data_IF_279607305325
#
_entry.id   IF_279607305325
#
_cell.length_a   1.000
_cell.length_b   1.000
_cell.length_c   1.000
_cell.angle_alpha   90.00
_cell.angle_beta   90.00
_cell.angle_gamma   90.00
#
_symmetry.space_group_name_H-M   'P 1'
#
loop_
_entity.id
_entity.type
_entity.pdbx_description
1 polymer ?
#
# COMPACT_ATOMS: atom_id res chain seq x y z
N UNK A 1 28.38 14.50 -13.88
CA UNK A 1 27.88 12.80 -14.51
C UNK A 1 28.22 11.65 -13.95
N UNK A 2 27.28 11.88 -12.69
CA UNK A 2 26.76 10.43 -12.01
C UNK A 2 26.27 9.61 -12.77
N UNK A 3 26.79 8.42 -12.45
CA UNK A 3 26.04 7.21 -13.02
C UNK A 3 25.05 6.52 -12.65
N UNK A 4 23.90 6.85 -13.04
CA UNK A 4 22.48 6.09 -12.99
C UNK A 4 23.05 4.72 -12.70
N UNK A 5 22.60 3.78 -11.20
CA UNK A 5 22.82 2.55 -11.63
C UNK A 5 21.51 2.06 -12.13
N UNK A 6 21.79 1.73 -13.23
CA UNK A 6 20.60 0.89 -14.30
C UNK A 6 21.79 -0.51 -13.44
N UNK A 7 20.96 -1.42 -13.03
CA UNK A 7 21.46 -2.97 -12.76
C UNK A 7 20.71 -3.53 -13.87
N UNK A 8 21.62 -3.65 -15.13
CA UNK A 8 21.89 -4.41 -16.39
C UNK A 8 21.71 -5.66 -15.69
N UNK A 9 20.63 -6.55 -16.41
CA UNK A 9 20.45 -8.19 -16.63
C UNK A 9 21.46 -8.84 -16.94
N UNK A 10 22.61 -9.72 -16.12
CA UNK A 10 23.82 -10.68 -17.20
C UNK A 10 22.87 -11.82 -17.81
N UNK A 11 23.49 -11.55 -19.26
CA UNK A 11 22.60 -12.72 -20.19
C UNK A 11 22.77 -14.03 -20.03
N UNK A 12 23.36 -14.73 -18.82
CA UNK A 12 23.67 -16.53 -19.17
C UNK A 12 23.79 -16.85 -17.46
N UNK A 13 22.45 -16.72 -16.37
CA UNK A 13 22.43 -16.79 -15.32
C UNK A 13 20.97 -17.26 -15.68
N UNK A 14 20.83 -18.81 -15.64
CA UNK A 14 19.37 -19.04 -15.46
C UNK A 14 18.52 -18.81 -13.85
N UNK A 15 18.99 -17.81 -13.63
CA UNK A 15 19.20 -17.29 -12.40
C UNK A 15 17.76 -16.90 -11.54
N UNK A 16 16.92 -17.00 -12.24
CA UNK A 16 15.52 -16.51 -11.65
C UNK A 16 14.44 -18.18 -11.12
N UNK A 17 15.51 -18.43 -10.08
CA UNK A 17 15.05 -19.31 -9.34
C UNK A 17 15.45 -18.48 -7.85
N UNK A 18 13.80 -18.83 -7.08
CA UNK A 18 14.27 -18.32 -5.52
C UNK A 18 13.50 -19.38 -4.91
N UNK A 19 13.93 -19.29 -3.42
CA UNK A 19 12.96 -19.82 -2.21
C UNK A 19 11.44 -19.47 -1.72
N UNK A 20 10.97 -18.38 -1.98
CA UNK A 20 10.13 -17.71 -2.32
C UNK A 20 10.03 -16.21 -2.96
N UNK A 21 8.46 -16.42 -3.58
CA UNK A 21 8.11 -15.33 -4.58
C UNK A 21 7.11 -14.71 -3.75
N UNK A 22 7.25 -12.71 -3.59
CA UNK A 22 6.42 -12.67 -3.14
C UNK A 22 6.17 -11.44 -4.16
N UNK A 23 4.11 -11.45 -4.13
CA UNK A 23 3.59 -10.83 -5.39
C UNK A 23 3.06 -9.61 -4.57
N UNK A 24 3.38 -8.23 -5.52
CA UNK A 24 2.46 -7.22 -4.57
C UNK A 24 3.58 -6.80 -3.47
N UNK A 25 3.90 -5.65 -3.27
CA UNK A 25 4.48 -4.66 -2.52
C UNK A 25 3.66 -3.97 -1.14
N UNK A 26 2.53 -3.96 -1.27
CA UNK A 26 1.88 -3.34 -0.34
C UNK A 26 1.85 -4.01 1.50
N UNK A 27 1.36 -3.51 2.74
CA UNK A 27 1.40 -4.19 3.53
C UNK A 27 1.49 -5.66 3.60
N UNK A 28 1.41 -6.67 3.16
CA UNK A 28 1.20 -7.56 3.53
C UNK A 28 2.70 -8.74 2.65
N UNK A 29 2.59 -7.98 1.44
CA UNK A 29 3.68 -8.35 0.74
C UNK A 29 5.18 -7.74 1.25
N UNK A 30 5.72 -6.50 2.18
CA UNK A 30 6.56 -5.83 2.61
C UNK A 30 6.97 -6.13 3.75
N UNK A 31 5.95 -6.82 4.45
CA UNK A 31 6.34 -7.44 5.77
C UNK A 31 7.09 -9.23 5.03
N UNK A 32 5.86 -9.84 4.25
CA UNK A 32 6.08 -11.01 4.45
C UNK A 32 8.09 -11.16 3.51
N UNK A 33 8.21 -10.09 2.72
CA UNK A 33 9.79 -9.86 2.38
C UNK A 33 10.91 -9.69 3.42
N UNK A 34 9.87 -8.46 4.20
CA UNK A 34 11.35 -8.35 4.85
C UNK A 34 11.56 -9.55 5.67
N UNK A 35 10.55 -10.13 6.48
CA UNK A 35 10.71 -11.51 7.35
C UNK A 35 11.57 -12.50 6.77
N UNK A 36 10.59 -13.31 6.16
CA UNK A 36 12.03 -13.92 4.97
C UNK A 36 12.65 -13.85 4.74
N UNK A 37 13.34 -12.30 4.35
CA UNK A 37 14.81 -11.94 3.90
C UNK A 37 15.98 -11.97 5.16
N UNK A 38 14.86 -11.63 5.97
CA UNK A 38 15.99 -11.58 7.40
C UNK A 38 16.24 -12.70 7.82
N UNK A 39 15.37 -13.88 7.49
CA UNK A 39 15.63 -15.43 7.63
C UNK A 39 16.48 -15.91 6.72
N UNK A 40 17.28 -15.31 6.12
CA UNK A 40 18.05 -15.62 5.07
C UNK A 40 17.51 -16.36 3.74
N UNK A 41 15.96 -16.32 3.82
CA UNK A 41 15.00 -17.09 2.73
C UNK A 41 15.06 -16.10 1.33
N UNK A 42 15.96 -16.89 0.03
CA UNK A 42 16.39 -15.70 -1.00
C UNK A 42 14.86 -15.74 -1.79
N UNK A 43 14.73 -14.41 -1.40
CA UNK A 43 13.24 -13.59 -2.30
C UNK A 43 13.51 -12.85 -3.49
N UNK A 44 12.48 -12.86 -4.18
CA UNK A 44 12.04 -12.31 -4.98
C UNK A 44 10.70 -11.52 -4.78
N UNK A 45 10.29 -10.37 -4.94
CA UNK A 45 9.02 -9.02 -4.78
C UNK A 45 8.81 -8.71 -5.86
N UNK A 46 7.80 -8.97 -6.97
CA UNK A 46 7.37 -8.69 -7.76
C UNK A 46 6.40 -7.41 -7.95
N UNK A 47 6.11 -6.33 -8.20
CA UNK A 47 5.64 -5.11 -8.11
C UNK A 47 4.84 -4.76 -9.95
N UNK A 48 3.98 -4.86 -9.58
CA UNK A 48 3.43 -4.34 -10.75
C UNK A 48 3.35 -2.85 -11.46
N UNK A 49 3.10 -1.40 -10.24
CA UNK A 49 3.73 -0.58 -10.62
C UNK A 49 5.41 -0.42 -10.89
N UNK A 50 5.53 1.06 -10.61
CA UNK A 50 7.22 1.66 -10.60
C UNK A 50 7.29 2.26 -9.50
N UNK A 51 8.18 2.50 -9.50
CA UNK A 51 9.34 3.22 -7.71
C UNK A 51 8.21 4.39 -8.15
N UNK A 52 7.58 5.01 -7.29
CA UNK A 52 7.47 6.70 -6.96
C UNK A 52 8.34 7.44 -6.23
N UNK A 53 8.98 8.53 -6.28
CA UNK A 53 9.61 9.69 -5.61
C UNK A 53 9.11 10.69 -4.74
N UNK A 54 8.79 11.45 -4.17
CA UNK A 54 8.71 12.13 -3.73
C UNK A 54 7.97 13.09 -5.01
N UNK A 55 8.68 13.64 -5.70
CA UNK A 55 8.69 14.60 -6.85
C UNK A 55 7.72 14.11 -7.63
N UNK A 56 7.69 12.85 -7.56
CA UNK A 56 6.47 12.08 -8.82
C UNK A 56 4.70 12.09 -8.79
N UNK A 57 4.94 12.66 -6.91
CA UNK A 57 3.18 12.75 -6.26
C UNK A 57 2.30 13.57 -6.78
N UNK A 58 1.25 13.07 -7.49
CA UNK A 58 0.64 14.04 -7.72
C UNK A 58 -0.12 15.45 -6.64
N UNK A 59 0.01 16.81 -6.85
CA UNK A 59 0.10 18.01 -6.15
C UNK A 59 -1.31 18.61 -6.01
N UNK A 60 -2.11 18.32 -7.41
CA UNK A 60 -3.04 19.02 -8.17
C UNK A 60 -4.29 18.10 -8.75
N UNK A 61 -5.09 18.40 -9.18
CA UNK A 61 -6.28 17.51 -9.74
C UNK A 61 -5.75 17.10 -11.22
N UNK A 62 -5.05 18.09 -11.70
CA UNK A 62 -4.73 17.33 -13.07
C UNK A 62 -3.81 16.66 -13.18
N UNK A 63 -2.74 16.67 -12.62
CA UNK A 63 -1.77 15.56 -12.20
C UNK A 63 -2.30 13.98 -11.70
N UNK A 64 -3.22 14.64 -10.64
CA UNK A 64 -4.20 13.22 -10.58
C UNK A 64 -4.82 12.51 -11.70
N UNK A 65 -5.28 13.23 -12.14
CA UNK A 65 -6.04 12.85 -13.79
C UNK A 65 -5.17 11.74 -14.67
N UNK A 66 -3.76 12.16 -14.63
CA UNK A 66 -2.51 12.08 -14.93
C UNK A 66 -2.14 10.91 -14.68
N UNK A 67 -2.46 10.66 -13.12
CA UNK A 67 -1.59 9.64 -12.22
C UNK A 67 -2.97 8.54 -12.26
N UNK A 68 -4.03 8.37 -12.93
CA UNK A 68 -4.91 7.51 -12.80
C UNK A 68 -5.33 6.27 -14.11
N UNK A 69 -5.05 4.93 -14.01
CA UNK A 69 -5.44 4.10 -15.07
C UNK A 69 -7.22 3.61 -14.76
N UNK A 70 -7.85 3.68 -15.87
CA UNK A 70 -8.94 3.22 -16.22
C UNK A 70 -9.30 2.37 -16.48
N UNK A 71 -10.22 0.98 -16.24
CA UNK A 71 -10.08 -0.01 -17.05
C UNK A 71 -11.40 -0.63 -17.23
N UNK A 72 -12.23 -0.29 -17.93
CA UNK A 72 -13.61 -1.52 -18.08
C UNK A 72 -13.67 -2.54 -18.94
N UNK A 73 -13.78 -3.68 -18.49
CA UNK A 73 -13.47 -4.90 -19.16
C UNK A 73 -14.48 -4.93 -20.38
N UNK A 74 -15.86 -4.52 -19.91
CA UNK A 74 -17.06 -4.83 -20.60
C UNK A 74 -17.38 -4.02 -21.95
N UNK A 75 -16.75 -2.83 -21.65
CA UNK A 75 -17.21 -2.15 -22.65
C UNK A 75 -15.27 -1.62 -23.65
N UNK A 76 -14.44 -2.76 -23.15
CA UNK A 76 -12.67 -2.53 -24.14
C UNK A 76 -12.05 -1.25 -23.68
N UNK A 77 -12.83 -0.61 -22.72
CA UNK A 77 -11.95 1.03 -22.66
C UNK A 77 -10.78 0.85 -21.25
N UNK A 78 -9.91 1.72 -22.07
CA UNK A 78 -8.68 1.73 -21.13
C UNK A 78 -7.92 3.12 -21.59
N UNK A 79 -8.16 3.68 -20.49
CA UNK A 79 -7.11 5.12 -20.28
C UNK A 79 -6.29 5.24 -19.20
N UNK A 80 -4.99 6.07 -19.71
CA UNK A 80 -4.17 6.27 -18.54
C UNK A 80 -3.12 5.38 -18.92
N UNK A 81 -2.10 5.85 -18.37
CA UNK A 81 -0.55 4.83 -18.18
C UNK A 81 -0.70 3.23 -17.46
N UNK A 82 0.24 2.81 -17.56
CA UNK A 82 -0.26 1.20 -17.58
C UNK A 82 0.50 1.26 -16.06
N UNK A 83 1.67 1.99 -15.72
CA UNK A 83 2.74 1.69 -14.47
C UNK A 83 1.85 3.10 -13.66
N UNK A 84 0.14 3.91 -13.96
CA UNK A 84 -0.47 4.81 -13.20
C UNK A 84 -0.01 4.79 -11.85
N UNK A 85 -0.39 5.41 -10.89
CA UNK A 85 -0.37 5.51 -9.35
C UNK A 85 -1.75 4.77 -9.07
N UNK A 86 -2.69 5.45 -9.52
CA UNK A 86 -4.32 4.71 -9.23
C UNK A 86 -4.87 3.63 -10.11
N UNK A 87 -5.27 3.15 -10.09
CA UNK A 87 -5.73 1.65 -10.85
C UNK A 87 -7.54 1.96 -10.34
N UNK A 88 -8.00 1.97 -11.19
CA UNK A 88 -9.83 2.54 -11.12
C UNK A 88 -10.39 1.25 -11.44
N UNK A 89 -11.55 0.46 -10.26
CA UNK A 89 -12.12 -1.00 -11.31
C UNK A 89 -13.65 -0.02 -10.90
N UNK A 90 -14.25 -0.36 -12.23
CA UNK A 90 -15.91 0.23 -12.13
C UNK A 90 -16.64 -0.93 -11.90
N UNK A 91 -17.52 -1.36 -11.27
CA UNK A 91 -18.27 -2.23 -11.28
C UNK A 91 -19.77 -2.16 -10.95
N UNK A 92 -21.12 -1.89 -11.69
CA UNK A 92 -22.18 -1.12 -11.54
C UNK A 92 -22.17 0.07 -10.53
N UNK A 93 -22.77 0.18 -9.47
CA UNK A 93 -22.67 1.25 -8.96
C UNK A 93 -21.68 1.45 -8.06
N UNK A 94 -20.35 1.00 -7.80
CA UNK A 94 -19.09 0.42 -7.56
C UNK A 94 -17.98 0.91 -8.00
N UNK A 95 -17.07 1.76 -7.18
CA UNK A 95 -15.62 2.31 -7.99
C UNK A 95 -14.57 2.32 -7.02
N UNK A 96 -14.15 1.37 -6.87
CA UNK A 96 -12.65 0.84 -6.27
C UNK A 96 -11.09 1.57 -6.82
N UNK A 97 -11.01 2.07 -5.94
CA UNK A 97 -9.34 2.47 -6.33
C UNK A 97 -7.99 2.04 -5.41
N UNK A 98 -7.09 1.40 -6.18
CA UNK A 98 -6.04 1.03 -5.55
C UNK A 98 -5.12 1.22 -6.22
N UNK A 99 -3.94 1.29 -5.05
CA UNK A 99 -2.84 2.06 -5.57
C UNK A 99 -1.73 0.91 -6.13
N UNK A 100 -0.59 1.68 -6.62
CA UNK A 100 0.44 0.78 -8.12
C UNK A 100 1.31 1.29 -7.84
N UNK A 101 2.59 1.03 -7.38
CA UNK A 101 3.73 1.14 -7.13
C UNK A 101 4.41 0.78 -5.67
N UNK A 102 5.47 0.63 -6.27
CA UNK A 102 6.59 -0.33 -4.60
C UNK A 102 6.27 1.00 -3.65
N UNK A 103 5.86 -0.25 -2.68
CA UNK A 103 4.99 0.23 -0.87
C UNK A 103 3.31 -0.03 -1.61
N UNK A 104 2.86 -0.18 -2.69
CA UNK A 104 1.23 -0.21 -2.62
C UNK A 104 0.25 0.97 -1.75
N UNK A 105 -0.64 0.36 -1.27
CA UNK A 105 -1.40 1.37 -0.75
C UNK A 105 -1.20 2.39 0.30
N UNK A 106 -0.07 1.83 1.16
CA UNK A 106 0.98 2.59 1.72
C UNK A 106 1.04 3.72 1.54
N UNK A 107 1.39 4.05 0.33
CA UNK A 107 1.82 5.33 -0.45
C UNK A 107 0.88 6.14 -0.59
N UNK A 108 -0.43 6.19 -0.64
CA UNK A 108 -1.38 7.22 -0.52
C UNK A 108 -2.45 7.13 0.22
N UNK A 109 -2.47 6.06 0.81
CA UNK A 109 -3.73 5.89 2.22
C UNK A 109 -3.26 7.19 3.36
N UNK A 110 -4.29 7.77 4.69
CA UNK A 110 -4.06 8.77 5.27
C UNK A 110 -2.88 8.39 6.15
N UNK A 111 -2.02 7.34 6.26
CA UNK A 111 -1.27 6.62 7.41
C UNK A 111 -1.97 6.69 8.76
N UNK A 112 -3.12 6.69 8.78
CA UNK A 112 -4.15 6.51 9.86
C UNK A 112 -3.95 4.51 10.49
N UNK A 113 -3.23 4.68 11.46
CA UNK A 113 -3.01 3.57 12.38
C UNK A 113 -3.76 3.50 13.61
N UNK A 114 -5.15 2.35 13.53
CA UNK A 114 -5.67 2.23 14.59
C UNK A 114 -5.92 0.94 15.19
N UNK A 115 -5.68 0.39 16.63
CA UNK A 115 -5.58 -0.73 17.07
C UNK A 115 -7.19 -1.69 16.87
N UNK A 116 -7.01 -3.03 16.23
CA UNK A 116 -7.83 -3.84 16.16
C UNK A 116 -9.25 -3.39 16.87
N UNK A 117 -10.31 -3.04 16.64
CA UNK A 117 -11.93 -2.96 17.62
C UNK A 117 -11.77 -4.24 18.35
N UNK A 118 -12.31 -4.25 19.43
CA UNK A 118 -12.68 -5.42 20.43
C UNK A 118 -13.65 -6.08 19.85
N UNK A 119 -14.74 -5.43 19.32
CA UNK A 119 -15.62 -6.71 18.09
C UNK A 119 -14.97 -6.86 16.81
N UNK A 120 -13.61 -6.66 16.20
CA UNK A 120 -13.20 -7.37 15.34
C UNK A 120 -12.65 -8.63 16.26
N UNK A 121 -11.76 -8.49 17.11
CA UNK A 121 -11.15 -9.55 17.72
C UNK A 121 -12.22 -10.40 18.12
N UNK A 122 -13.00 -10.37 18.65
CA UNK A 122 -14.42 -10.82 19.06
C UNK A 122 -15.19 -11.96 17.97
N UNK A 123 -14.86 -11.31 16.89
CA UNK A 123 -15.72 -12.17 15.75
C UNK A 123 -15.32 -13.27 15.84
N UNK A 124 -16.26 -14.77 16.01
CA UNK A 124 -16.20 -15.80 15.77
C UNK A 124 -16.05 -16.29 14.13
N UNK A 125 -15.64 -14.85 13.13
CA UNK A 125 -15.09 -15.85 11.80
C UNK A 125 -14.05 -15.33 11.76
N UNK A 126 -13.10 -15.17 12.57
CA UNK A 126 -11.41 -14.88 12.71
C UNK A 126 -10.76 -16.05 12.84
N UNK A 127 -9.72 -16.89 12.64
CA UNK A 127 -9.32 -17.88 13.22
C UNK A 127 -8.98 -17.93 14.27
N UNK A 128 -8.83 -18.68 15.95
CA UNK A 128 -8.77 -18.27 17.11
C UNK A 128 -7.68 -18.53 17.25
N UNK A 129 -6.84 -19.24 16.32
CA UNK A 129 -5.12 -19.35 16.61
C UNK A 129 -4.58 -17.53 16.56
N UNK A 130 -5.23 -16.70 15.88
CA UNK A 130 -4.80 -15.21 15.56
C UNK A 130 -4.89 -14.32 16.75
N UNK A 131 -5.76 -14.90 17.91
CA UNK A 131 -5.60 -14.10 18.65
C UNK A 131 -4.48 -14.12 19.74
N UNK A 132 -3.47 -15.14 19.87
CA UNK A 132 -2.19 -15.53 20.62
C UNK A 132 -1.45 -14.41 19.99
N UNK A 133 -1.43 -13.93 18.59
CA UNK A 133 -0.23 -13.50 18.11
C UNK A 133 -0.56 -11.98 18.16
N UNK A 134 -1.99 -11.15 18.57
CA UNK A 134 -2.73 -10.43 17.59
C UNK A 134 -2.05 -9.05 18.24
N UNK A 135 -1.00 -8.74 19.97
CA UNK A 135 -0.61 -7.39 20.75
C UNK A 135 0.70 -7.66 19.74
N UNK A 136 1.54 -9.01 19.63
CA UNK A 136 3.23 -8.78 19.03
C UNK A 136 3.03 -8.58 17.92
N UNK A 137 1.91 -9.10 16.94
CA UNK A 137 1.79 -8.09 15.57
C UNK A 137 1.69 -6.68 15.73
N UNK A 138 0.81 -6.31 16.40
CA UNK A 138 0.49 -4.92 16.65
C UNK A 138 1.39 -4.23 16.82
N UNK A 139 2.14 -4.50 18.36
CA UNK A 139 3.57 -3.86 18.07
C UNK A 139 4.55 -3.75 17.62
N UNK A 140 4.48 -5.08 16.80
CA UNK A 140 5.75 -4.83 15.90
C UNK A 140 5.53 -4.08 14.38
N UNK A 141 4.00 -4.05 14.48
CA UNK A 141 3.94 -3.42 13.43
C UNK A 141 3.67 -1.72 13.32
N UNK A 142 3.63 -1.68 14.89
CA UNK A 142 3.73 0.06 15.39
C UNK A 142 5.38 0.28 15.47
N UNK A 143 6.37 -0.40 15.95
CA UNK A 143 7.76 0.10 15.85
C UNK A 143 8.31 0.12 14.81
N UNK A 144 7.62 -0.74 13.75
CA UNK A 144 8.05 -0.28 12.30
C UNK A 144 7.43 0.53 11.68
N UNK A 145 6.35 0.71 11.50
CA UNK A 145 5.36 2.03 10.81
C UNK A 145 5.91 3.21 11.87
N UNK A 146 6.74 3.52 12.69
CA UNK A 146 6.89 4.70 13.63
C UNK A 146 5.82 5.50 13.93
N UNK A 147 4.83 4.71 14.52
CA UNK A 147 3.64 5.62 14.62
C UNK A 147 3.59 6.95 15.49
N UNK A 148 3.29 8.08 14.89
CA UNK A 148 3.01 9.11 16.39
C UNK A 148 1.73 9.49 16.07
N UNK A 149 1.03 10.18 17.48
CA UNK A 149 0.50 11.40 17.45
C UNK A 149 0.32 12.69 16.41
N UNK A 150 -0.58 12.70 15.44
CA UNK A 150 -0.26 14.45 14.62
C UNK A 150 -0.04 15.07 15.97
N UNK A 151 0.77 16.07 15.52
CA UNK A 151 1.36 17.18 16.69
C UNK A 151 0.87 18.64 16.29
N UNK A 152 0.06 18.35 14.76
CA UNK A 152 -0.66 19.71 14.02
C UNK A 152 -2.29 19.84 14.22
N UNK A 153 -2.76 20.31 14.98
CA UNK A 153 -3.92 20.98 15.01
C UNK A 153 -4.73 21.83 13.77
N UNK A 154 -5.30 21.33 13.15
CA UNK A 154 -6.13 21.82 11.60
C UNK A 154 -6.96 22.51 12.26
N UNK A 155 -7.17 23.86 11.62
CA UNK A 155 -8.69 24.64 11.74
C UNK A 155 -9.94 23.79 11.40
N UNK A 156 -9.62 22.56 10.96
CA UNK A 156 -11.14 21.76 10.72
C UNK A 156 -11.96 21.03 12.03
N UNK A 157 -10.26 20.69 12.37
CA UNK A 157 -10.41 20.11 13.45
C UNK A 157 -11.20 20.75 14.79
N UNK A 158 -10.86 21.93 15.11
CA UNK A 158 -11.84 22.28 16.04
C UNK A 158 -13.09 22.49 15.50
N UNK A 159 -13.60 23.17 14.16
CA UNK A 159 -15.31 23.10 13.49
C UNK A 159 -15.42 22.14 14.13
N UNK A 160 -15.14 20.93 13.67
CA UNK A 160 -15.68 19.80 13.51
C UNK A 160 -15.79 18.59 15.34
N UNK A 161 -14.94 19.19 16.10
CA UNK A 161 -14.76 19.24 17.57
C UNK A 161 -16.17 20.03 18.01
N UNK A 162 -16.31 21.41 17.33
CA UNK A 162 -17.74 21.91 17.83
C UNK A 162 -19.26 21.25 17.51
N UNK A 163 -19.02 20.61 16.51
CA UNK A 163 -19.94 20.01 15.60
C UNK A 163 -20.39 18.88 16.22
N UNK A 164 -19.70 17.92 16.77
CA UNK A 164 -19.50 16.44 17.21
C UNK A 164 -19.80 16.07 18.61
N UNK A 165 -19.91 17.26 19.15
CA UNK A 165 -20.59 17.77 21.17
C UNK A 165 -20.03 16.73 22.18
N UNK A 166 -20.35 16.11 22.93
CA UNK A 166 -19.64 15.77 24.27
C UNK A 166 -19.38 14.26 23.99
N UNK A 167 -20.14 14.02 23.27
CA UNK A 167 -20.63 12.06 23.28
C UNK A 167 -19.64 11.57 22.19
N UNK A 168 -18.55 12.33 21.29
CA UNK A 168 -18.16 12.23 20.35
C UNK A 168 -16.36 12.85 20.24
N UNK A 169 -16.30 13.84 21.67
CA UNK A 169 -15.20 14.01 21.65
C UNK A 169 -14.74 12.68 22.65
N UNK A 170 -15.54 11.93 23.52
CA UNK A 170 -14.63 11.14 24.34
C UNK A 170 -14.20 9.85 23.37
N UNK A 171 -15.13 9.60 21.82
CA UNK A 171 -13.46 8.46 20.97
C UNK A 171 -13.12 9.12 20.32
N UNK A 172 -12.50 10.62 20.58
CA UNK A 172 -11.88 11.00 19.51
C UNK A 172 -10.50 11.39 20.59
N UNK A 173 -10.52 11.70 21.93
CA UNK A 173 -9.49 12.33 22.85
C UNK A 173 -7.96 11.00 22.69
N UNK A 174 -8.45 9.63 22.14
CA UNK A 174 -7.19 8.86 21.61
C UNK A 174 -6.87 9.81 20.40
N UNK A 175 -6.05 10.67 20.49
CA UNK A 175 -5.10 11.43 20.00
C UNK A 175 -4.51 9.94 18.62
N UNK A 176 -5.35 9.93 17.22
CA UNK A 176 -5.16 9.18 15.89
C UNK A 176 -3.64 9.00 15.64
N UNK A 177 -3.06 7.76 15.92
CA UNK A 177 -1.69 7.63 15.27
C UNK A 177 -1.77 7.25 13.93
N UNK A 178 -0.61 8.27 13.52
CA UNK A 178 -0.09 8.21 12.23
C UNK A 178 1.23 7.80 11.11
N UNK A 179 1.39 6.99 10.77
CA UNK A 179 2.78 6.48 10.32
C UNK A 179 3.16 7.47 9.39
N UNK A 180 3.49 9.04 9.86
CA UNK A 180 4.13 10.01 9.39
C UNK A 180 5.09 10.72 10.39
N UNK A 181 5.90 11.06 10.29
CA UNK A 181 6.84 11.72 10.81
C UNK A 181 6.72 13.13 11.28
N UNK A 182 6.58 13.68 12.30
CA UNK A 182 6.53 14.82 12.80
C UNK A 182 7.66 15.27 13.83
N UNK A 183 8.51 14.40 13.82
CA UNK A 183 9.68 14.90 14.23
C UNK A 183 10.23 16.33 13.83
N UNK A 184 10.79 17.39 14.57
CA UNK A 184 11.46 18.21 14.18
C UNK A 184 13.28 18.22 13.88
N UNK A 185 13.66 18.12 12.79
CA UNK A 185 14.66 17.35 12.61
C UNK A 185 15.61 18.21 13.52
N UNK A 186 16.77 17.80 14.41
CA UNK A 186 17.99 18.64 14.66
C UNK A 186 19.15 18.82 13.23
N UNK A 187 19.87 19.33 13.37
CA UNK A 187 20.63 19.68 11.91
C UNK A 187 21.81 17.96 12.62
N UNK A 188 21.85 17.53 11.57
CA UNK A 188 22.96 15.87 11.59
C UNK A 188 24.29 16.26 11.98
N UNK A 189 24.87 15.43 13.10
CA UNK A 189 25.71 15.39 13.34
C UNK A 189 26.61 14.02 12.97
N UNK A 190 25.92 13.72 11.60
CA UNK A 190 26.72 12.11 11.43
C UNK A 190 26.74 12.19 9.79
N UNK A 191 27.03 11.40 8.81
CA UNK A 191 26.89 11.47 7.27
C UNK A 191 25.32 10.86 7.23
N UNK A 192 24.45 11.41 6.38
CA UNK A 192 23.51 10.88 5.44
C UNK A 192 23.17 9.61 5.43
N UNK A 193 22.60 8.38 6.19
CA UNK A 193 21.74 7.21 6.10
C UNK A 193 20.67 7.19 4.89
N UNK A 194 20.93 6.25 4.09
CA UNK A 194 20.21 6.33 2.58
C UNK A 194 18.83 6.41 3.11
N UNK A 195 17.72 7.46 2.23
CA UNK A 195 16.75 7.96 2.77
C UNK A 195 16.30 8.78 3.75
N UNK A 196 16.43 9.95 4.19
CA UNK A 196 16.29 10.61 5.67
C UNK A 196 14.81 10.90 4.80
N UNK A 197 13.87 10.33 6.45
CA UNK A 197 12.20 10.73 6.48
C UNK A 197 11.87 12.03 6.84
N UNK A 198 11.90 13.21 6.24
CA UNK A 198 11.98 14.59 6.70
C UNK A 198 10.09 14.63 7.59
N UNK A 199 10.49 15.56 7.98
CA UNK A 199 9.36 16.36 9.16
C UNK A 199 7.99 16.65 8.22
N UNK A 200 6.62 16.52 8.65
CA UNK A 200 5.22 16.75 8.24
C UNK A 200 5.27 18.20 7.99
N UNK A 201 4.90 18.87 6.76
CA UNK A 201 4.98 19.84 6.67
C UNK A 201 2.74 19.71 6.50
N UNK A 202 1.92 19.11 6.71
CA UNK A 202 0.58 19.42 7.18
C UNK A 202 0.15 19.73 5.80
N UNK A 203 0.62 19.39 4.45
CA UNK A 203 -0.18 20.21 3.56
C UNK A 203 -1.63 19.08 2.83
N UNK A 204 -1.82 18.12 3.28
CA UNK A 204 -3.01 17.92 3.19
C UNK A 204 -2.95 16.34 1.99
N UNK A 205 -1.84 16.46 1.60
CA UNK A 205 -1.28 15.69 0.08
C UNK A 205 -1.51 14.10 0.16
N UNK A 206 -1.77 14.01 1.58
CA UNK A 206 -1.57 12.16 2.46
C UNK A 206 -2.10 10.92 1.08
N UNK A 207 -3.36 11.34 0.73
CA UNK A 207 -4.19 10.35 -0.50
C UNK A 207 -3.92 10.38 -1.85
N UNK A 208 -2.51 11.42 -2.22
CA UNK A 208 -2.49 11.19 -3.59
C UNK A 208 -0.79 10.80 -3.48
N UNK A 209 -0.02 10.78 -2.67
CA UNK A 209 1.04 10.45 -1.56
C UNK A 209 1.82 11.70 -1.49
N UNK A 210 2.94 11.78 -0.41
CA UNK A 210 3.35 12.63 0.90
C UNK A 210 4.53 12.74 -0.63
N UNK A 211 4.32 14.77 -1.33
CA UNK A 211 5.32 14.98 -1.70
C UNK A 211 6.89 15.80 -1.39
N UNK A 212 6.85 15.60 0.10
CA UNK A 212 7.85 16.24 0.88
C UNK A 212 8.88 15.17 2.00
N UNK A 213 8.35 13.99 1.17
CA UNK A 213 8.97 12.76 1.88
C UNK A 213 8.80 12.43 3.31
N UNK A 214 7.61 13.02 3.79
CA UNK A 214 7.40 13.02 5.75
C UNK A 214 6.52 11.66 5.85
N UNK A 215 5.73 10.96 5.20
CA UNK A 215 5.09 10.01 5.43
C UNK A 215 6.03 8.47 5.31
N UNK A 216 5.85 7.53 6.43
CA UNK A 216 6.85 6.20 5.78
C UNK A 216 5.76 5.48 5.56
N UNK A 217 5.60 5.01 4.22
CA UNK A 217 5.33 4.44 3.66
C UNK A 217 5.98 3.13 3.47
N UNK A 218 5.75 2.05 3.05
CA UNK A 218 6.53 0.61 3.06
C UNK A 218 7.75 0.51 2.58
N UNK A 219 7.92 1.19 1.56
CA UNK A 219 8.95 1.59 0.69
C UNK A 219 10.29 2.43 1.42
N UNK A 220 9.99 3.06 2.39
CA UNK A 220 10.69 3.54 3.53
C UNK A 220 10.87 2.73 4.68
N UNK A 221 10.09 1.50 5.24
CA UNK A 221 10.87 0.75 6.29
C UNK A 221 11.00 -0.67 5.98
N UNK A 222 9.77 -1.10 5.68
CA UNK A 222 9.66 -2.93 5.77
C UNK A 222 10.34 -3.45 3.93
N UNK A 223 10.31 -2.73 3.08
CA UNK A 223 11.11 -2.99 1.91
C UNK A 223 12.38 -2.51 2.06
N UNK A 224 12.97 -1.51 2.69
CA UNK A 224 14.51 -1.23 2.45
C UNK A 224 14.76 -2.07 3.61
N UNK A 225 14.15 -2.73 4.88
CA UNK A 225 14.97 -3.57 5.48
C UNK A 225 14.94 -5.09 4.86
N UNK A 226 13.94 -5.44 3.61
CA UNK A 226 13.78 -6.47 3.14
C UNK A 226 15.09 -6.30 2.17
N UNK A 227 15.30 -4.94 1.19
CA UNK A 227 16.30 -5.39 0.36
C UNK A 227 17.90 -5.15 1.25
N UNK A 228 17.87 -4.59 2.08
CA UNK A 228 19.30 -4.98 3.12
C UNK A 228 19.24 -6.21 3.82
N UNK A 229 18.53 -7.27 3.96
CA UNK A 229 18.51 -8.55 3.95
C UNK A 229 18.71 -9.41 2.79
N UNK A 230 18.54 -8.81 1.30
CA UNK A 230 19.05 -9.75 0.46
C UNK A 230 17.86 -9.67 -0.07
N UNK A 231 16.90 -9.54 -0.10
CA UNK A 231 15.73 -9.30 -1.24
C UNK A 231 16.20 -9.11 -2.27
N UNK A 232 15.35 -9.14 -3.77
CA UNK A 232 15.56 -8.94 -4.87
C UNK A 232 13.86 -8.20 -5.00
N UNK A 233 14.16 -7.26 -5.87
CA UNK A 233 12.82 -6.63 -6.24
C UNK A 233 12.37 -5.97 -7.37
N UNK A 234 11.76 -6.93 -8.74
CA UNK A 234 10.98 -6.20 -9.29
C UNK A 234 10.06 -5.57 -9.94
N UNK A 235 10.12 -3.85 -10.28
CA UNK A 235 8.88 -3.31 -10.57
C UNK A 235 8.61 -3.22 -11.82
N UNK A 236 7.57 -2.71 -12.25
CA UNK A 236 7.21 -3.02 -13.96
C UNK A 236 6.38 -4.24 -14.07
N UNK A 237 6.34 -5.33 -13.15
CA UNK A 237 6.11 -6.82 -13.13
C UNK A 237 4.66 -7.03 -12.26
N UNK A 238 4.18 -7.56 -13.61
CA UNK A 238 2.64 -7.84 -13.03
C UNK A 238 2.57 -9.11 -13.58
N UNK A 239 2.24 -10.15 -12.50
CA UNK A 239 2.00 -11.34 -12.37
C UNK A 239 0.69 -11.74 -12.76
N UNK A 240 0.79 -12.43 -13.78
CA UNK A 240 -0.36 -12.96 -14.39
C UNK A 240 -1.03 -14.25 -13.80
N UNK A 241 -0.69 -15.24 -13.70
CA UNK A 241 -0.74 -16.36 -12.90
C UNK A 241 0.18 -17.40 -12.45
N UNK A 242 -0.59 -17.70 -11.50
CA UNK A 242 0.86 -19.27 -10.61
C UNK A 242 -0.03 -20.97 -11.32
N UNK A 243 0.96 -21.44 -11.64
CA UNK A 243 0.45 -23.18 -11.54
C UNK A 243 1.74 -24.07 -10.79
N UNK A 244 0.59 -25.24 -10.28
CA UNK A 244 2.05 -25.78 -10.03
C UNK A 244 3.12 -26.37 -10.84
N UNK A 245 4.36 -26.18 -10.51
CA UNK A 245 5.33 -27.01 -11.85
C UNK A 245 5.06 -28.29 -12.33
N UNK A 246 4.42 -28.80 -13.09
CA UNK A 246 4.21 -30.06 -13.67
C UNK A 246 5.72 -30.89 -13.80
N UNK A 247 6.45 -30.57 -14.14
CA UNK A 247 7.49 -31.27 -13.53
C UNK A 247 8.41 -31.12 -11.87
N UNK A 248 8.04 -30.31 -11.49
CA UNK A 248 7.91 -30.75 -9.36
C UNK A 248 8.34 -31.79 -8.98
N UNK A 249 8.09 -33.17 -9.20
CA UNK A 249 7.42 -34.81 -8.89
C UNK A 249 8.99 -35.23 -8.87
N UNK A 250 9.32 -35.32 -7.76
CA UNK A 250 10.39 -35.72 -6.92
C UNK A 250 9.72 -37.57 -7.57
N UNK A 251 10.81 -37.83 -8.70
CA UNK A 251 11.53 -39.04 -8.99
C UNK A 251 12.01 -39.45 -7.65
N UNK A 252 11.65 -40.88 -7.47
CA UNK A 252 12.13 -41.54 -6.18
C UNK A 252 13.86 -41.72 -6.78
N UNK A 253 14.74 -41.13 -5.70
CA UNK A 253 16.24 -41.28 -5.85
C UNK A 253 16.81 -40.48 -7.18
N UNK A 254 15.92 -39.15 -7.45
CA UNK A 254 16.88 -37.79 -8.68
C UNK A 254 16.41 -36.66 -8.12
N UNK A 255 17.74 -35.83 -7.74
CA UNK A 255 17.41 -34.82 -6.83
C UNK A 255 17.26 -34.09 -8.00
N UNK A 256 15.90 -34.11 -8.08
CA UNK A 256 14.49 -32.89 -8.38
C UNK A 256 15.03 -31.43 -8.40
N UNK A 257 15.78 -30.04 -9.60
CA UNK A 257 16.39 -29.04 -8.90
C UNK A 257 15.07 -28.14 -9.29
N UNK A 258 14.05 -28.88 -9.89
CA UNK A 258 12.58 -28.11 -10.11
C UNK A 258 11.69 -27.44 -8.61
N UNK A 259 11.67 -26.39 -8.71
CA UNK A 259 10.74 -25.68 -7.65
C UNK A 259 9.44 -25.58 -7.84
N UNK A 260 8.55 -25.73 -6.81
CA UNK A 260 7.72 -26.47 -6.65
C UNK A 260 6.66 -25.59 -7.61
N UNK A 261 6.60 -24.02 -7.76
CA UNK A 261 5.93 -23.09 -8.15
C UNK A 261 6.46 -22.72 -9.84
N UNK A 262 5.51 -22.29 -10.56
CA UNK A 262 6.16 -21.38 -11.78
C UNK A 262 5.10 -20.32 -11.58
N UNK A 263 5.50 -18.90 -11.45
CA UNK A 263 4.79 -17.95 -11.03
C UNK A 263 5.35 -16.85 -12.92
N UNK A 264 3.59 -16.73 -13.47
CA UNK A 264 3.95 -16.45 -14.90
C UNK A 264 3.80 -14.70 -14.85
N UNK A 265 4.90 -14.14 -15.68
CA UNK A 265 5.08 -12.49 -15.90
C UNK A 265 4.47 -11.92 -17.15
N UNK A 266 3.97 -13.18 -18.03
CA UNK A 266 3.59 -13.01 -19.33
C UNK A 266 2.63 -14.03 -19.49
N UNK A 267 2.19 -14.80 -20.76
CA UNK A 267 1.74 -15.91 -21.14
C UNK A 267 2.87 -16.90 -21.13
N UNK A 268 4.49 -16.91 -21.57
CA UNK A 268 5.26 -17.41 -21.79
C UNK A 268 6.79 -17.02 -20.72
N UNK A 269 6.83 -15.74 -20.38
CA UNK A 269 7.87 -16.06 -19.08
C UNK A 269 7.44 -16.41 -17.65
N UNK A 270 8.32 -16.90 -16.80
CA UNK A 270 7.66 -17.36 -15.88
C UNK A 270 9.29 -17.35 -15.02
N UNK A 271 9.17 -17.30 -13.17
CA UNK A 271 10.03 -17.29 -11.82
C UNK A 271 9.64 -18.45 -11.73
N UNK A 272 10.82 -19.62 -11.15
CA UNK A 272 10.01 -20.61 -10.30
C UNK A 272 10.46 -20.22 -8.90
N UNK A 273 9.52 -20.60 -8.18
CA UNK A 273 9.81 -20.59 -6.51
C UNK A 273 9.25 -22.28 -5.56
N UNK A 274 9.56 -21.99 -4.45
CA UNK A 274 9.43 -23.12 -3.51
C UNK A 274 7.64 -22.62 -2.96
N UNK A 275 8.01 -21.19 -2.32
CA UNK A 275 6.62 -20.68 -2.04
C UNK A 275 6.41 -19.45 -3.14
N UNK A 276 4.99 -19.19 -2.79
CA UNK A 276 4.13 -18.05 -3.42
C UNK A 276 3.56 -17.42 -2.68
N UNK A 277 3.64 -16.02 -2.17
CA UNK A 277 2.90 -15.14 -1.21
C UNK A 277 2.38 -14.42 -2.34
N UNK A 278 0.73 -14.54 -2.18
CA UNK A 278 0.20 -13.52 -2.70
C UNK A 278 -0.27 -12.57 -1.91
N UNK A 279 0.31 -11.56 -2.31
CA UNK A 279 -0.47 -10.24 -1.55
C UNK A 279 -0.37 -8.99 -2.88
N UNK A 280 -1.08 -9.48 -3.83
CA UNK A 280 -1.21 -7.99 -5.02
C UNK A 280 -2.84 -7.63 -4.60
N UNK A 281 -2.88 -7.07 -3.19
CA UNK A 281 -4.47 -6.77 -2.82
C UNK A 281 -5.79 -7.86 -3.20
N UNK A 282 -6.53 -7.11 -2.67
CA UNK A 282 -7.80 -7.98 -2.79
C UNK A 282 -7.84 -8.40 -3.99
N UNK A 283 -8.78 -7.51 -4.77
CA UNK A 283 -8.58 -7.41 -6.07
C UNK A 283 -7.67 -7.95 -6.82
N UNK A 284 -6.04 -7.77 -7.14
CA UNK A 284 -5.22 -7.99 -7.84
C UNK A 284 -5.01 -9.94 -7.45
N UNK A 285 -4.89 -10.34 -6.10
CA UNK A 285 -4.87 -11.44 -5.54
C UNK A 285 -6.07 -12.33 -6.02
N UNK A 286 -7.10 -11.81 -5.89
CA UNK A 286 -8.19 -12.29 -6.43
C UNK A 286 -8.44 -12.71 -7.83
N UNK A 287 -7.45 -11.83 -8.76
CA UNK A 287 -7.57 -12.02 -10.07
C UNK A 287 -6.86 -13.25 -10.78
N UNK A 288 -5.28 -13.19 -10.10
CA UNK A 288 -4.16 -14.33 -10.53
C UNK A 288 -4.99 -15.41 -9.96
N UNK A 289 -5.67 -15.62 -8.70
CA UNK A 289 -6.03 -16.89 -8.27
C UNK A 289 -7.23 -17.25 -9.11
N UNK A 290 -8.14 -16.58 -9.92
CA UNK A 290 -8.87 -16.73 -10.94
C UNK A 290 -8.27 -17.62 -12.04
N UNK A 291 -7.43 -16.48 -12.71
CA UNK A 291 -6.36 -17.09 -13.51
C UNK A 291 -5.98 -18.21 -13.33
N UNK A 292 -5.27 -17.99 -12.37
CA UNK A 292 -4.59 -19.69 -12.38
C UNK A 292 -5.88 -20.85 -12.07
N UNK A 293 -6.54 -20.71 -11.64
CA UNK A 293 -8.14 -21.97 -11.59
C UNK A 293 -8.47 -22.27 -13.35
N UNK A 294 -8.39 -21.05 -13.92
CA UNK A 294 -8.39 -21.36 -15.54
C UNK A 294 -7.48 -22.15 -16.08
N UNK A 295 -5.99 -22.68 -15.51
CA UNK A 295 -5.05 -22.99 -16.02
C UNK A 295 -5.09 -24.23 -15.32
N UNK A 296 -5.93 -24.90 -14.43
CA UNK A 296 -6.03 -26.02 -13.70
C UNK A 296 -5.52 -26.44 -12.56
N UNK A 297 -5.50 -25.15 -11.64
CA UNK A 297 -5.14 -24.89 -10.21
C UNK A 297 -6.15 -25.58 -9.45
N UNK A 298 -6.23 -26.09 -8.57
CA UNK A 298 -7.71 -26.59 -7.40
C UNK A 298 -8.16 -25.67 -6.96
N UNK A 299 -9.14 -24.92 -6.50
CA UNK A 299 -9.14 -23.89 -5.92
C UNK A 299 -10.44 -24.02 -5.35
N UNK A 300 -11.13 -23.38 -4.13
CA UNK A 300 -12.42 -24.06 -3.50
C UNK A 300 -13.33 -22.59 -4.34
N UNK A 301 -14.58 -23.24 -4.51
CA UNK A 301 -15.64 -22.71 -4.95
C UNK A 301 -16.12 -21.33 -4.65
N UNK A 302 -15.38 -21.33 -3.41
CA UNK A 302 -15.76 -20.18 -2.28
C UNK A 302 -14.82 -18.92 -2.72
N UNK A 303 -13.84 -19.16 -3.57
CA UNK A 303 -13.04 -17.89 -3.92
C UNK A 303 -13.56 -17.38 -5.14
N UNK A 304 -13.37 -15.64 -4.50
CA UNK A 304 -14.34 -14.41 -4.76
C UNK A 304 -15.26 -14.36 -4.11
N UNK A 305 -15.64 -15.11 -2.86
CA UNK A 305 -16.89 -15.09 -2.19
C UNK A 305 -16.56 -13.77 -0.68
N UNK A 306 -16.75 -13.28 0.05
CA UNK A 306 -17.02 -12.51 0.92
C UNK A 306 -16.44 -11.22 0.73
N UNK A 307 -16.85 -10.82 -0.53
CA UNK A 307 -15.45 -9.12 -0.76
C UNK A 307 -16.41 -8.35 0.55
N UNK A 308 -16.18 -6.69 0.44
CA UNK A 308 -16.62 -6.19 1.59
C UNK A 308 -15.80 -4.86 1.24
N UNK A 309 -16.42 -3.86 1.24
CA UNK A 309 -16.14 -2.11 0.63
C UNK A 309 -15.33 -1.45 2.05
N UNK A 310 -15.38 -2.40 3.33
CA UNK A 310 -15.21 -2.17 4.76
C UNK A 310 -16.24 -0.75 5.54
N UNK A 311 -17.45 -1.05 4.27
CA UNK A 311 -18.47 -0.12 4.84
C UNK A 311 -18.59 1.64 4.54
N UNK A 312 -17.37 1.88 3.52
CA UNK A 312 -16.96 2.86 3.22
C UNK A 312 -18.22 3.86 2.38
N UNK A 313 -18.17 4.64 3.19
CA UNK A 313 -19.41 5.74 2.65
C UNK A 313 -19.38 7.43 2.86
N UNK A 314 -18.87 7.79 1.63
CA UNK A 314 -18.70 9.57 1.24
C UNK A 314 -20.27 10.42 1.42
N UNK A 315 -20.03 11.08 2.30
CA UNK A 315 -21.27 12.00 2.39
C UNK A 315 -20.88 13.89 1.95
N UNK A 316 -21.27 14.40 1.51
CA UNK A 316 -21.09 16.03 1.33
C UNK A 316 -22.14 16.94 1.58
N UNK A 317 -21.87 17.80 2.49
CA UNK A 317 -22.94 18.86 2.64
C UNK A 317 -23.27 19.58 1.63
N UNK A 318 -24.13 20.28 0.93
CA UNK A 318 -23.94 21.41 -0.01
C UNK A 318 -24.68 21.90 0.26
N UNK A 319 -24.72 23.35 0.60
CA UNK A 319 -25.96 24.46 0.44
C UNK A 319 -26.07 24.85 2.06
N UNK A 320 -25.18 24.41 2.78
CA UNK A 320 -25.11 24.85 4.18
C UNK A 320 -25.50 26.16 4.40
N UNK A 321 -26.42 27.21 4.83
CA UNK A 321 -26.14 28.75 4.90
C UNK A 321 -25.86 29.00 6.39
N UNK A 322 -25.33 29.42 7.37
CA UNK A 322 -25.02 30.01 8.51
C UNK A 322 -26.31 30.47 8.90
N UNK A 323 -26.32 30.40 10.11
CA UNK A 323 -28.16 31.13 10.70
C UNK A 323 -27.14 32.06 11.13
N UNK A 324 -25.92 32.43 11.22
CA UNK A 324 -25.45 34.21 11.48
C UNK A 324 -25.52 35.05 10.76
N UNK A 325 -25.95 36.18 11.10
CA UNK A 325 -25.98 37.69 10.31
C UNK A 325 -24.45 37.91 9.48
N UNK A 326 -25.61 38.35 8.35
CA UNK A 326 -23.77 38.68 7.01
C UNK A 326 -22.73 39.63 7.65
N UNK A 327 -22.67 40.29 8.94
CA UNK A 327 -21.85 41.20 9.06
C UNK A 327 -20.94 40.18 10.10
N UNK A 328 -20.82 39.08 10.65
CA UNK A 328 -19.72 38.75 11.01
C UNK A 328 -19.00 37.55 10.14
N UNK A 329 -19.48 37.80 9.09
CA UNK A 329 -18.54 37.13 7.69
C UNK A 329 -17.74 37.44 6.89
N UNK A 330 -17.81 38.78 7.51
CA UNK A 330 -16.91 39.90 6.65
C UNK A 330 -15.43 39.39 7.03
N UNK A 331 -15.44 39.30 8.47
CA UNK A 331 -14.14 39.24 9.25
C UNK A 331 -13.71 38.11 8.62
N UNK A 332 -13.97 36.84 8.77
CA UNK A 332 -13.38 35.89 8.65
C UNK A 332 -13.37 35.58 7.13
N UNK A 333 -13.91 36.23 6.40
CA UNK A 333 -13.48 36.77 4.81
C UNK A 333 -11.93 36.98 4.35
N UNK A 334 -12.18 38.17 5.58
CA UNK A 334 -10.56 38.84 5.49
C UNK A 334 -9.51 38.12 6.07
N UNK A 335 -9.82 36.90 7.26
CA UNK A 335 -8.59 36.53 8.21
C UNK A 335 -8.50 35.42 6.90
N UNK A 336 -9.41 34.66 6.23
CA UNK A 336 -8.86 33.79 5.22
C UNK A 336 -8.01 34.05 3.82
N UNK A 337 -8.26 35.37 3.51
CA UNK A 337 -7.25 35.77 2.46
C UNK A 337 -6.26 36.06 2.99
N UNK A 338 -5.71 36.50 4.24
CA UNK A 338 -4.31 37.01 4.93
C UNK A 338 -3.03 35.28 5.29
N UNK A 339 -4.56 34.26 5.41
CA UNK A 339 -3.82 33.01 5.98
C UNK A 339 -3.33 32.14 4.84
N UNK A 340 -3.70 32.81 3.31
CA UNK A 340 -3.18 31.63 2.39
C UNK A 340 -3.23 32.59 1.09
N UNK A 341 -1.84 33.29 0.91
CA UNK A 341 -1.19 33.81 -0.30
C UNK A 341 -1.23 33.22 -1.20
N UNK A 342 -1.08 33.13 -2.27
CA UNK A 342 -1.66 33.12 -3.86
C UNK A 342 -0.06 32.26 -3.84
#
# INVERSE_FOLDING_TARGET
MEKQAEIELRPEDRGDDYDAIVVGSGYGGSVAACRMSRAGIKVCLLEKGRRWKAEDFPTDSWKIMSAVRYQNQNLGIRFGPEDALFQLYEQNDSLAAVACGLGGGSLVNAGVMLPTPIRARRNLKWPKEWERDWDICESSAAAMLRIQSSSVKFPIAKVMGEIAGAEFEANIESSVKLSVNFDVEEPPSNPPRLEQINSCFACGNCLAGCPYNAKNSTDKNYLISAIQAGCTIRTKCQVQYVIKNPHGICQPGGISRERRWRVYINEIDYITSDWVILSAGVLGTTEILFRSQMRGLRLPDTLGSGFSCNGNNLAYVAGWKPCTPEWLWIEQKAIIRDTFPR
#
